data_IF_520902178950
#
_entry.id   IF_520902178950
#
_cell.length_a   1.000
_cell.length_b   1.000
_cell.length_c   1.000
_cell.angle_alpha   90.00
_cell.angle_beta   90.00
_cell.angle_gamma   90.00
#
_symmetry.space_group_name_H-M   'P 1'
#
loop_
_entity.id
_entity.type
_entity.pdbx_description
1 polymer ?
#
# COMPACT_ATOMS: atom_id res chain seq x y z
N UNK A 1 19.88 -13.52 23.52
CA UNK A 1 18.46 -13.39 23.72
C UNK A 1 17.96 -12.59 22.70
N UNK A 2 17.63 -11.37 22.38
CA UNK A 2 17.34 -10.54 21.29
C UNK A 2 16.85 -11.28 20.29
N UNK A 3 17.72 -11.96 19.33
CA UNK A 3 17.60 -12.70 18.27
C UNK A 3 16.51 -13.86 18.57
N UNK A 4 16.49 -14.17 19.92
CA UNK A 4 15.81 -15.26 19.95
C UNK A 4 14.11 -15.23 20.47
N UNK A 5 13.92 -14.31 20.77
CA UNK A 5 13.17 -13.58 20.90
C UNK A 5 11.99 -13.09 19.46
N UNK A 6 13.02 -12.68 18.49
CA UNK A 6 12.72 -12.22 17.21
C UNK A 6 11.83 -13.17 15.92
N UNK A 7 13.23 -14.20 16.22
CA UNK A 7 12.92 -15.57 15.59
C UNK A 7 11.49 -16.73 15.93
N UNK A 8 11.37 -16.70 17.36
CA UNK A 8 9.67 -16.60 18.02
C UNK A 8 8.70 -16.00 17.29
N UNK A 9 8.75 -14.69 17.99
CA UNK A 9 7.65 -13.95 17.31
C UNK A 9 7.28 -13.97 15.88
N UNK A 10 8.41 -14.20 14.89
CA UNK A 10 8.41 -14.01 13.43
C UNK A 10 7.39 -15.46 13.82
N UNK A 11 8.38 -16.74 13.76
CA UNK A 11 7.04 -17.86 13.97
C UNK A 11 6.14 -18.09 14.08
N UNK A 12 5.73 -17.80 15.39
CA UNK A 12 4.60 -17.63 15.87
C UNK A 12 3.52 -16.37 14.63
N UNK A 13 3.85 -15.37 15.08
CA UNK A 13 3.06 -14.43 13.68
C UNK A 13 2.69 -15.00 12.69
N UNK A 14 4.12 -15.16 11.92
CA UNK A 14 3.74 -16.10 10.82
C UNK A 14 2.56 -17.08 10.55
N UNK A 15 2.66 -17.86 11.67
CA UNK A 15 1.92 -19.15 11.75
C UNK A 15 0.26 -18.27 12.16
N UNK A 16 0.16 -17.62 13.02
CA UNK A 16 -0.73 -16.54 13.35
C UNK A 16 -1.83 -16.09 12.34
N UNK A 17 -1.07 -15.56 11.46
CA UNK A 17 -1.50 -14.87 10.13
C UNK A 17 -2.12 -15.81 8.94
N UNK A 18 -1.12 -16.96 9.08
CA UNK A 18 -1.41 -18.07 7.86
C UNK A 18 -2.79 -18.79 8.74
N UNK A 19 -3.10 -18.81 9.80
CA UNK A 19 -3.97 -19.41 10.66
C UNK A 19 -5.48 -18.65 10.68
N UNK A 20 -5.39 -17.57 10.81
CA UNK A 20 -6.69 -16.57 10.91
C UNK A 20 -7.15 -16.31 10.00
N UNK A 21 -6.23 -16.41 8.72
CA UNK A 21 -7.00 -16.25 7.13
C UNK A 21 -7.68 -17.54 6.92
N UNK A 22 -7.57 -18.72 7.66
CA UNK A 22 -8.02 -19.88 6.89
C UNK A 22 -9.61 -20.39 7.63
N UNK A 23 -10.72 -20.46 6.32
CA UNK A 23 -11.98 -21.21 6.03
C UNK A 23 -11.85 -21.89 8.18
N UNK A 24 -11.46 -22.70 8.39
CA UNK A 24 -11.55 -23.60 9.29
C UNK A 24 -11.24 -22.93 10.86
N UNK A 25 -10.38 -21.73 10.57
CA UNK A 25 -10.55 -20.84 11.96
C UNK A 25 -11.42 -19.73 11.73
N UNK A 26 -12.14 -19.71 10.78
CA UNK A 26 -13.29 -18.64 11.15
C UNK A 26 -14.74 -19.20 11.48
N UNK A 27 -14.84 -20.58 10.99
CA UNK A 27 -15.55 -21.57 11.59
C UNK A 27 -15.56 -22.24 12.90
N UNK A 28 -14.44 -21.97 13.48
CA UNK A 28 -14.08 -22.56 14.89
C UNK A 28 -14.36 -21.57 15.78
N UNK A 29 -13.86 -19.73 15.04
CA UNK A 29 -14.41 -18.97 15.66
C UNK A 29 -16.36 -18.82 16.29
N UNK A 30 -16.78 -18.89 15.04
CA UNK A 30 -18.30 -19.32 15.19
C UNK A 30 -18.98 -19.97 16.05
N UNK A 31 -18.17 -21.17 16.30
CA UNK A 31 -18.38 -22.23 17.08
C UNK A 31 -18.11 -21.77 18.56
N UNK A 32 -17.14 -21.26 18.85
CA UNK A 32 -16.52 -20.49 20.41
C UNK A 32 -17.77 -19.61 20.86
N UNK A 33 -18.12 -18.91 19.63
CA UNK A 33 -19.19 -17.50 20.02
C UNK A 33 -20.36 -18.42 20.19
N UNK A 34 -21.30 -19.50 18.96
CA UNK A 34 -21.88 -20.12 19.86
C UNK A 34 -22.08 -21.31 21.01
N UNK A 35 -20.59 -21.71 21.26
CA UNK A 35 -20.45 -22.23 22.37
C UNK A 35 -21.06 -21.47 24.42
N UNK A 36 -19.85 -20.19 23.57
CA UNK A 36 -19.91 -19.12 25.11
C UNK A 36 -21.83 -18.84 25.33
N UNK A 37 -22.58 -18.58 23.97
CA UNK A 37 -24.09 -17.88 24.04
C UNK A 37 -24.59 -19.15 24.69
N UNK A 38 -24.56 -20.29 24.82
CA UNK A 38 -25.00 -21.38 24.57
C UNK A 38 -25.14 -21.60 26.26
N UNK A 39 -23.48 -21.20 27.00
CA UNK A 39 -22.86 -21.14 28.44
C UNK A 39 -23.42 -20.17 29.45
N UNK A 40 -23.82 -19.28 28.78
CA UNK A 40 -24.85 -17.62 29.07
C UNK A 40 -25.71 -17.70 30.45
N UNK A 41 -26.92 -19.00 29.91
CA UNK A 41 -27.98 -19.35 30.52
C UNK A 41 -27.45 -19.83 31.74
N UNK A 42 -26.61 -20.88 31.98
CA UNK A 42 -25.88 -21.46 33.05
C UNK A 42 -25.33 -20.90 34.24
N UNK A 43 -24.63 -19.15 33.67
CA UNK A 43 -24.21 -18.02 34.83
C UNK A 43 -24.93 -17.23 34.83
N UNK A 44 -26.64 -17.36 34.60
CA UNK A 44 -27.63 -16.53 34.47
C UNK A 44 -27.41 -14.45 33.93
N UNK A 45 -26.19 -15.00 32.64
CA UNK A 45 -25.74 -14.48 32.28
C UNK A 45 -25.00 -13.28 33.27
N UNK A 46 -24.46 -13.23 34.23
CA UNK A 46 -23.75 -12.94 35.63
C UNK A 46 -22.86 -11.38 35.21
N UNK A 47 -22.81 -10.60 35.38
CA UNK A 47 -22.04 -9.49 35.65
C UNK A 47 -20.92 -9.66 35.49
N UNK A 48 -20.27 -10.59 36.25
CA UNK A 48 -19.03 -11.39 36.29
C UNK A 48 -18.57 -12.16 35.29
N UNK A 49 -19.65 -12.67 34.64
CA UNK A 49 -19.35 -13.45 33.51
C UNK A 49 -19.22 -12.56 32.36
N UNK A 50 -19.51 -11.35 32.28
CA UNK A 50 -19.66 -10.45 30.48
C UNK A 50 -18.13 -9.54 31.17
N UNK A 51 -18.10 -9.18 32.08
CA UNK A 51 -17.17 -8.48 32.53
C UNK A 51 -15.46 -9.46 32.11
N UNK A 52 -15.66 -10.83 32.26
CA UNK A 52 -14.02 -11.52 32.10
C UNK A 52 -14.36 -11.51 30.48
N UNK A 53 -15.21 -11.71 29.67
CA UNK A 53 -15.03 -11.99 28.24
C UNK A 53 -15.16 -10.88 27.31
N UNK A 54 -15.88 -9.69 27.75
CA UNK A 54 -15.49 -8.25 27.33
C UNK A 54 -14.10 -7.67 27.48
N UNK A 55 -13.79 -8.35 28.64
CA UNK A 55 -12.16 -7.65 28.91
C UNK A 55 -11.40 -8.59 28.16
N UNK A 56 -11.55 -9.80 27.89
CA UNK A 56 -10.62 -10.41 27.23
C UNK A 56 -10.93 -10.70 25.90
N UNK A 57 -11.45 -10.62 25.16
CA UNK A 57 -11.78 -10.19 23.60
C UNK A 57 -11.18 -8.67 23.67
N UNK A 58 -11.05 -7.51 24.99
CA UNK A 58 -10.55 -6.13 24.67
C UNK A 58 -8.99 -6.51 24.22
N UNK A 59 -8.45 -7.45 25.14
CA UNK A 59 -7.04 -7.50 25.30
C UNK A 59 -6.56 -8.59 23.93
N UNK A 60 -7.34 -9.08 23.61
CA UNK A 60 -7.26 -10.29 22.33
C UNK A 60 -6.94 -9.34 21.17
N UNK A 61 -8.40 -8.45 21.11
CA UNK A 61 -8.29 -7.17 19.83
C UNK A 61 -6.85 -6.82 19.98
N UNK A 62 -6.64 -6.13 21.35
CA UNK A 62 -5.75 -4.78 21.11
C UNK A 62 -4.32 -5.93 21.10
N UNK A 63 -4.44 -6.81 21.27
CA UNK A 63 -2.57 -7.73 20.64
C UNK A 63 -2.91 -8.18 18.96
N UNK A 64 -3.85 -8.10 18.51
CA UNK A 64 -4.33 -8.44 17.00
C UNK A 64 -4.14 -7.20 16.01
N UNK A 65 -4.42 -6.05 16.62
CA UNK A 65 -3.90 -5.02 15.80
C UNK A 65 -2.52 -5.02 15.49
N UNK A 66 -1.15 -5.22 16.95
CA UNK A 66 -0.21 -5.27 16.93
C UNK A 66 0.81 -6.48 16.11
N UNK A 67 -0.08 -7.81 15.66
CA UNK A 67 0.17 -8.93 15.40
C UNK A 67 -0.20 -8.45 14.03
N UNK A 68 -1.07 -7.53 13.52
CA UNK A 68 -2.03 -7.41 11.97
C UNK A 68 -0.50 -6.26 11.28
N UNK A 69 -0.57 -5.54 12.20
CA UNK A 69 0.61 -4.08 11.88
C UNK A 69 2.01 -4.92 11.87
N UNK A 70 2.39 -5.84 12.61
CA UNK A 70 3.33 -6.07 11.94
C UNK A 70 3.77 -7.18 10.94
N UNK A 71 2.82 -8.21 10.37
CA UNK A 71 2.02 -8.88 9.49
C UNK A 71 2.48 -8.17 8.17
N UNK A 72 1.36 -6.93 8.02
CA UNK A 72 1.77 -6.28 7.22
C UNK A 72 2.96 -5.21 6.75
N UNK A 73 3.46 -4.82 7.78
CA UNK A 73 4.77 -3.78 7.56
C UNK A 73 6.10 -4.84 6.64
N UNK A 74 6.08 -6.17 7.12
CA UNK A 74 6.47 -6.96 6.30
C UNK A 74 6.36 -7.39 5.11
N UNK A 75 5.13 -7.30 4.40
CA UNK A 75 4.12 -7.85 3.35
C UNK A 75 4.97 -5.94 2.11
N UNK A 76 4.25 -5.20 2.95
CA UNK A 76 4.62 -4.15 2.62
C UNK A 76 5.98 -3.70 1.73
N UNK A 77 7.04 -4.29 2.97
CA UNK A 77 7.98 -4.05 3.01
C UNK A 77 8.23 -5.26 1.05
N UNK A 78 7.96 -6.06 1.22
CA UNK A 78 8.24 -7.26 0.31
C UNK A 78 7.66 -6.83 -1.13
N UNK A 79 6.26 -6.27 -0.88
CA UNK A 79 5.98 -5.53 -2.37
C UNK A 79 6.94 -4.13 -2.51
N UNK A 80 7.53 -3.08 -1.79
CA UNK A 80 8.14 -2.62 -2.49
C UNK A 80 9.55 -2.89 -2.44
N UNK A 81 10.05 -4.08 -1.97
CA UNK A 81 11.05 -4.64 -3.05
C UNK A 81 11.20 -5.31 -4.22
N UNK A 82 9.86 -5.72 -4.40
CA UNK A 82 9.58 -5.93 -5.99
C UNK A 82 9.44 -5.42 -6.79
N UNK A 83 8.55 -3.96 -6.63
CA UNK A 83 8.33 -2.99 -7.38
C UNK A 83 9.85 -2.01 -7.44
N UNK A 84 10.83 -2.05 -6.59
CA UNK A 84 11.70 -1.76 -7.07
C UNK A 84 12.82 -2.73 -8.13
N UNK A 85 12.24 -3.81 -7.73
CA UNK A 85 13.33 -4.45 -8.90
C UNK A 85 12.69 -4.44 -10.33
N UNK A 86 11.62 -4.43 -10.38
CA UNK A 86 10.96 -3.74 -11.86
C UNK A 86 11.05 -3.14 -12.18
N UNK A 87 11.07 -1.54 -11.29
CA UNK A 87 11.71 -0.14 -11.87
C UNK A 87 13.48 -0.26 -12.18
N UNK A 88 14.02 -1.01 -11.70
CA UNK A 88 15.69 -1.10 -12.03
C UNK A 88 15.93 -1.88 -13.41
N UNK A 89 14.80 -2.96 -13.49
CA UNK A 89 14.71 -3.11 -14.79
C UNK A 89 14.44 -2.75 -16.55
N UNK A 90 13.86 -1.39 -15.99
CA UNK A 90 12.82 -1.17 -17.10
C UNK A 90 14.26 0.57 -17.74
N UNK A 91 14.78 0.36 -18.49
CA UNK A 91 15.74 1.28 -19.37
C UNK A 91 15.20 2.65 -19.58
N UNK A 92 14.04 3.04 -19.51
CA UNK A 92 13.41 4.04 -19.29
C UNK A 92 12.85 4.48 -18.02
N UNK A 93 13.20 3.82 -17.06
CA UNK A 93 11.99 4.71 -15.79
C UNK A 93 13.70 5.21 -14.75
N UNK A 94 12.89 6.00 -14.05
CA UNK A 94 13.74 7.22 -13.31
C UNK A 94 14.04 6.05 -12.03
N UNK A 95 15.85 6.18 -12.41
CA UNK A 95 16.29 6.01 -10.90
C UNK A 95 15.64 6.76 -9.58
N UNK A 96 15.20 7.50 -9.66
CA UNK A 96 14.97 8.57 -8.58
C UNK A 96 13.28 8.27 -8.07
N UNK A 97 12.64 7.41 -8.91
CA UNK A 97 11.27 6.59 -8.38
C UNK A 97 11.96 5.27 -7.25
N UNK A 98 12.69 4.82 -7.37
CA UNK A 98 13.61 3.49 -6.85
C UNK A 98 13.77 4.12 -5.22
N UNK A 99 12.97 3.47 -4.23
CA UNK A 99 13.19 3.59 -2.91
C UNK A 99 12.35 4.75 -2.36
N UNK A 100 11.46 4.81 -2.88
CA UNK A 100 10.57 6.74 -2.89
C UNK A 100 10.16 6.71 -1.50
N UNK A 101 10.10 5.54 -0.63
CA UNK A 101 9.18 5.27 0.37
C UNK A 101 10.04 5.79 1.48
N UNK A 102 11.41 5.51 1.34
CA UNK A 102 12.26 6.18 2.67
C UNK A 102 12.68 7.72 2.33
N UNK A 103 12.36 8.52 1.11
CA UNK A 103 12.75 9.90 1.20
C UNK A 103 11.84 10.37 1.99
N UNK A 104 12.65 11.92 2.44
CA UNK A 104 11.70 12.82 3.17
C UNK A 104 10.51 13.63 2.69
N UNK A 105 9.67 14.10 3.53
CA UNK A 105 8.34 14.74 2.89
C UNK A 105 8.93 15.97 1.67
N UNK A 106 9.86 16.43 1.87
CA UNK A 106 10.29 17.52 1.31
C UNK A 106 10.64 17.15 -0.34
N UNK A 107 11.66 16.05 0.14
CA UNK A 107 11.96 14.79 -1.31
C UNK A 107 10.78 14.75 -2.15
N UNK A 108 10.17 14.22 -1.03
CA UNK A 108 8.89 13.77 -2.31
C UNK A 108 7.87 15.11 -2.49
N UNK A 109 8.04 15.99 -2.21
CA UNK A 109 7.01 17.47 -2.67
C UNK A 109 8.43 17.65 -3.86
N UNK A 110 9.41 17.68 -3.92
CA UNK A 110 10.44 18.09 -4.82
C UNK A 110 10.45 17.33 -6.10
N UNK A 111 10.18 15.50 -6.09
CA UNK A 111 9.90 14.98 -6.74
C UNK A 111 8.31 15.10 -7.40
N UNK A 112 7.43 14.85 -7.11
CA UNK A 112 6.37 15.42 -7.43
C UNK A 112 6.26 16.42 -8.41
N UNK A 113 7.18 17.57 -7.68
CA UNK A 113 7.01 19.06 -8.64
C UNK A 113 7.32 18.96 -9.64
N UNK A 114 8.87 18.06 -9.75
CA UNK A 114 9.94 17.88 -11.34
C UNK A 114 8.55 16.91 -12.28
N UNK A 115 7.46 16.18 -11.39
CA UNK A 115 7.01 15.07 -12.31
C UNK A 115 5.79 16.02 -13.02
N UNK A 116 5.29 16.61 -12.17
CA UNK A 116 3.98 17.21 -12.43
C UNK A 116 4.14 18.54 -13.51
N UNK A 117 5.58 19.19 -13.49
CA UNK A 117 6.10 19.96 -14.42
C UNK A 117 6.71 19.03 -15.95
N UNK A 118 7.23 17.84 -15.73
CA UNK A 118 7.37 17.00 -17.25
C UNK A 118 6.08 16.64 -17.94
N UNK A 119 4.69 16.17 -17.06
CA UNK A 119 3.78 16.29 -17.75
C UNK A 119 3.12 17.72 -18.43
N UNK A 120 3.30 18.58 -17.77
CA UNK A 120 2.78 19.92 -17.97
C UNK A 120 3.74 20.10 -19.21
N UNK A 121 4.92 20.15 -19.93
CA UNK A 121 5.39 20.04 -20.44
C UNK A 121 5.10 19.63 -22.00
N UNK A 122 5.19 17.87 -21.49
CA UNK A 122 4.57 17.12 -22.80
C UNK A 122 3.11 17.21 -23.21
N UNK A 123 2.29 17.79 -22.41
CA UNK A 123 0.71 18.52 -22.82
C UNK A 123 0.73 19.29 -23.78
N UNK A 124 1.69 20.48 -23.50
CA UNK A 124 2.00 21.77 -23.86
C UNK A 124 2.98 21.37 -25.43
N UNK A 125 3.78 20.71 -25.40
CA UNK A 125 4.79 19.68 -26.46
C UNK A 125 3.85 19.11 -27.38
N UNK A 126 2.56 18.43 -26.96
CA UNK A 126 1.47 17.52 -27.84
C UNK A 126 0.63 18.63 -28.64
N UNK A 127 0.09 19.59 -27.73
CA UNK A 127 -0.26 20.97 -27.80
C UNK A 127 0.20 21.96 -28.82
N UNK A 128 1.72 21.90 -28.92
CA UNK A 128 2.28 22.87 -30.26
C UNK A 128 3.01 22.31 -31.48
N UNK A 129 2.69 20.59 -31.26
CA UNK A 129 2.45 19.51 -32.20
C UNK A 129 1.46 19.82 -33.23
N UNK A 130 0.43 20.01 -33.15
CA UNK A 130 -0.73 20.09 -33.73
C UNK A 130 -0.73 21.81 -34.21
N UNK A 131 0.26 22.56 -33.85
CA UNK A 131 -0.17 24.11 -34.18
C UNK A 131 0.54 24.40 -35.38
N UNK A 132 2.00 22.99 -35.45
CA UNK A 132 2.37 23.44 -36.96
C UNK A 132 2.31 22.01 -37.94
N UNK A 133 0.85 22.25 -38.36
CA UNK A 133 0.66 21.91 -39.62
C UNK A 133 1.61 21.54 -40.40
N UNK A 134 1.93 21.20 -41.85
CA UNK A 134 2.62 21.54 -43.01
C UNK A 134 2.26 22.55 -44.01
N UNK A 135 0.98 22.96 -43.83
CA UNK A 135 1.18 24.28 -44.63
C UNK A 135 1.57 25.81 -44.08
N UNK A 136 1.87 26.17 -42.90
CA UNK A 136 2.63 27.23 -42.67
C UNK A 136 3.97 27.41 -42.92
N UNK A 137 4.60 26.66 -43.88
CA UNK A 137 5.98 26.58 -44.58
C UNK A 137 5.22 26.78 -46.07
N UNK A 138 4.86 26.65 -46.63
CA UNK A 138 4.06 26.56 -47.83
C UNK A 138 3.65 28.40 -48.25
N UNK A 139 3.52 28.77 -47.18
CA UNK A 139 2.86 30.21 -47.12
C UNK A 139 3.76 31.41 -46.90
N UNK A 140 4.73 31.46 -46.35
CA UNK A 140 5.90 31.94 -46.50
C UNK A 140 6.47 32.47 -47.85
N UNK A 141 6.81 31.18 -48.46
CA UNK A 141 7.01 31.23 -49.68
C UNK A 141 6.67 31.56 -50.84
N UNK A 142 5.38 31.81 -50.80
CA UNK A 142 4.43 32.74 -51.50
C UNK A 142 4.69 34.44 -51.95
N UNK A 143 4.24 34.52 -50.41
CA UNK A 143 4.53 35.77 -50.09
C UNK A 143 5.70 36.58 -50.37
N UNK A 144 6.87 35.83 -50.58
CA UNK A 144 8.46 36.27 -51.35
C UNK A 144 8.28 36.15 -52.46
N UNK A 145 7.53 35.27 -53.35
CA UNK A 145 7.73 35.30 -55.16
C UNK A 145 6.13 36.35 -55.43
N UNK A 146 5.09 36.75 -55.14
CA UNK A 146 4.77 37.73 -55.31
C UNK A 146 5.07 39.70 -55.22
N UNK A 147 6.00 39.73 -54.88
CA UNK A 147 6.47 40.90 -54.06
C UNK A 147 7.55 41.90 -55.21
N UNK A 148 7.52 41.24 -56.12
CA UNK A 148 8.77 41.74 -57.01
C UNK A 148 8.11 42.03 -58.53
#
# INVERSE_FOLDING_TARGET
>A
MKKKYLEFFEKISSKITKWTGSPAVVLAAFLLIIIWGATGPFFNFSENWQLIINSSTTIITFLMVFIIQHSQNKDTLAIQMKLNELLATQKNASNTLINIEDLTEEDLEKIKAHYNKLAELSKNKAAITETHGPDEASSRHKEKESGN
#
